data_IF_276813905732
#
_entry.id   IF_276813905732
#
_cell.length_a   1.000
_cell.length_b   1.000
_cell.length_c   1.000
_cell.angle_alpha   90.00
_cell.angle_beta   90.00
_cell.angle_gamma   90.00
#
_symmetry.space_group_name_H-M   'P 1'
#
loop_
_entity.id
_entity.type
_entity.pdbx_description
1 polymer ?
#
# COMPACT_ATOMS: atom_id res chain seq x y z
N UNK A 1 -1.54 -0.02 -26.87
CA UNK A 1 -2.18 0.25 -25.72
C UNK A 1 -1.15 1.63 -25.36
N UNK A 2 -2.24 2.03 -24.55
CA UNK A 2 -1.41 3.39 -23.83
C UNK A 2 -0.80 2.75 -22.35
N UNK A 3 0.91 3.22 -22.46
CA UNK A 3 1.57 2.42 -21.63
C UNK A 3 1.06 2.64 -20.02
N UNK A 4 1.08 2.10 -19.41
CA UNK A 4 0.83 2.57 -17.47
C UNK A 4 1.85 2.90 -16.79
N UNK A 5 1.30 3.78 -16.15
CA UNK A 5 2.72 3.95 -14.98
C UNK A 5 2.20 3.56 -13.27
N UNK A 6 3.09 2.79 -13.40
CA UNK A 6 2.98 2.11 -11.66
C UNK A 6 3.71 2.58 -10.66
N UNK A 7 3.44 3.12 -9.43
CA UNK A 7 3.97 3.70 -8.72
C UNK A 7 4.17 2.44 -7.93
N UNK A 8 5.47 2.10 -7.09
CA UNK A 8 5.85 0.81 -6.18
C UNK A 8 6.56 1.83 -5.19
N UNK A 9 5.62 1.69 -4.09
CA UNK A 9 6.19 2.01 -2.64
C UNK A 9 6.91 0.65 -1.75
N UNK A 10 8.11 0.82 -1.47
CA UNK A 10 8.92 0.01 -1.18
C UNK A 10 9.56 0.56 0.25
N UNK A 11 9.90 -0.63 1.24
CA UNK A 11 10.31 -0.13 2.60
C UNK A 11 10.96 -1.40 3.27
N UNK A 12 12.20 -1.81 2.57
CA UNK A 12 13.17 -2.45 3.53
C UNK A 12 14.84 -2.06 3.53
N UNK A 13 15.44 -2.11 4.81
CA UNK A 13 16.88 -1.34 4.59
C UNK A 13 17.36 -2.11 3.77
N UNK A 14 17.44 -2.98 2.84
CA UNK A 14 18.33 -3.56 2.07
C UNK A 14 17.44 -3.70 0.54
N UNK A 15 18.39 -2.95 -0.21
CA UNK A 15 17.66 -3.67 -1.49
C UNK A 15 18.21 -5.08 -2.58
N UNK A 16 18.63 -5.98 -2.03
CA UNK A 16 19.25 -7.42 -2.27
C UNK A 16 19.33 -8.19 -1.28
N UNK A 17 18.27 -8.45 -0.54
CA UNK A 17 17.06 -9.08 0.40
C UNK A 17 16.10 -9.75 -0.14
N UNK A 18 15.18 -10.84 0.34
CA UNK A 18 14.47 -11.90 0.09
C UNK A 18 12.80 -10.20 -0.73
N UNK A 19 12.83 -9.47 0.33
CA UNK A 19 11.55 -8.36 0.13
C UNK A 19 11.80 -7.69 -1.46
N UNK A 20 13.36 -7.47 -1.85
CA UNK A 20 13.46 -7.10 -2.97
C UNK A 20 13.59 -7.83 -4.02
N UNK A 21 13.77 -9.19 -3.48
CA UNK A 21 13.52 -10.10 -5.11
C UNK A 21 12.17 -10.47 -5.05
N UNK A 22 11.39 -10.23 -4.23
CA UNK A 22 9.79 -10.32 -4.34
C UNK A 22 9.17 -8.74 -4.91
N UNK A 23 9.66 -7.67 -4.59
CA UNK A 23 9.37 -6.90 -5.73
C UNK A 23 10.10 -6.57 -7.02
N UNK A 24 10.87 -7.51 -7.67
CA UNK A 24 11.10 -7.92 -8.66
C UNK A 24 10.42 -8.61 -9.43
N UNK A 25 10.46 -9.51 -8.63
CA UNK A 25 9.24 -10.51 -9.36
C UNK A 25 7.86 -10.05 -9.30
N UNK A 26 7.25 -9.82 -8.50
CA UNK A 26 6.15 -8.61 -9.29
C UNK A 26 5.99 -7.75 -10.14
N UNK A 27 7.34 -7.30 -10.27
CA UNK A 27 7.25 -5.82 -11.21
C UNK A 27 8.04 -6.46 -12.77
N UNK A 28 8.48 -7.67 -12.93
CA UNK A 28 8.69 -8.89 -14.16
C UNK A 28 7.54 -8.74 -15.36
N UNK A 29 6.26 -9.38 -14.81
CA UNK A 29 5.22 -9.11 -15.69
C UNK A 29 5.00 -7.52 -15.92
N UNK A 30 5.12 -6.48 -15.20
CA UNK A 30 5.05 -5.13 -15.66
C UNK A 30 5.86 -4.58 -16.62
N UNK A 31 6.84 -5.33 -16.57
CA UNK A 31 8.48 -4.62 -17.60
C UNK A 31 7.86 -5.36 -18.73
N UNK A 32 7.39 -6.64 -18.73
CA UNK A 32 7.31 -7.20 -19.52
C UNK A 32 5.79 -7.03 -20.66
N UNK A 33 5.27 -6.19 -20.39
CA UNK A 33 4.37 -5.71 -20.80
C UNK A 33 3.91 -3.92 -21.22
N UNK A 34 5.63 -3.40 -21.01
CA UNK A 34 6.22 -2.49 -22.05
C UNK A 34 5.44 -1.48 -20.75
N UNK A 35 5.07 -1.47 -19.35
CA UNK A 35 4.70 -0.21 -18.51
C UNK A 35 6.01 0.40 -17.34
N UNK A 36 5.33 1.43 -17.50
CA UNK A 36 6.82 2.04 -16.73
C UNK A 36 6.72 1.90 -15.33
N UNK A 37 7.33 1.78 -14.29
CA UNK A 37 7.52 1.84 -13.17
C UNK A 37 8.45 2.98 -12.57
N UNK A 38 7.68 3.59 -11.14
CA UNK A 38 8.46 4.53 -10.55
C UNK A 38 8.22 3.78 -8.78
N UNK A 39 9.42 3.61 -8.48
CA UNK A 39 9.66 3.12 -7.40
C UNK A 39 10.75 3.63 -6.44
N UNK A 40 9.30 4.24 -5.25
CA UNK A 40 10.31 4.97 -3.94
C UNK A 40 10.37 3.81 -3.25
N UNK A 41 11.99 4.23 -3.16
CA UNK A 41 12.31 3.83 -1.95
C UNK A 41 12.45 4.48 -0.97
N UNK A 42 11.31 4.40 0.29
CA UNK A 42 11.72 4.56 1.57
C UNK A 42 12.82 5.03 2.13
N UNK A 43 13.70 3.81 2.30
CA UNK A 43 14.69 3.84 2.96
C UNK A 43 16.22 4.30 2.18
N UNK A 44 16.06 4.37 1.01
CA UNK A 44 17.24 4.46 -0.13
C UNK A 44 16.68 6.40 -0.35
N UNK A 45 15.67 6.61 -0.21
CA UNK A 45 15.11 8.11 -0.40
C UNK A 45 15.38 9.05 0.86
N UNK A 46 16.15 8.30 2.25
CA UNK A 46 15.99 8.97 2.93
C UNK A 46 15.29 9.40 3.68
N UNK A 47 13.81 8.53 3.06
CA UNK A 47 12.29 9.48 3.82
C UNK A 47 11.78 9.89 5.35
N UNK A 48 11.71 10.62 5.74
CA UNK A 48 11.23 11.18 7.45
C UNK A 48 10.19 10.23 7.51
N UNK A 49 10.00 9.19 8.29
CA UNK A 49 8.48 8.60 8.34
C UNK A 49 8.08 9.51 9.65
N UNK A 50 8.70 10.75 10.47
CA UNK A 50 8.06 11.18 12.07
C UNK A 50 6.70 12.41 11.38
N UNK A 51 5.86 12.02 11.63
CA UNK A 51 4.69 13.42 12.14
C UNK A 51 5.21 14.40 12.73
N UNK A 52 5.84 15.69 11.48
CA UNK A 52 6.00 16.64 11.84
C UNK A 52 5.23 18.05 12.50
N UNK A 53 5.96 18.88 13.53
CA UNK A 53 5.21 20.37 13.33
C UNK A 53 4.94 21.38 11.95
N UNK A 54 5.06 20.59 10.85
CA UNK A 54 4.48 21.12 9.96
C UNK A 54 3.78 20.63 8.90
N UNK A 55 3.55 19.29 9.31
CA UNK A 55 2.52 18.41 9.02
C UNK A 55 1.50 18.39 10.02
N UNK A 56 1.33 18.64 11.05
CA UNK A 56 0.16 19.44 11.98
C UNK A 56 -0.11 20.81 11.74
N UNK A 57 0.40 21.51 11.35
CA UNK A 57 0.32 22.43 10.70
C UNK A 57 -0.72 22.25 9.27
N UNK A 58 0.24 21.73 8.82
CA UNK A 58 -0.81 21.45 7.66
C UNK A 58 -2.24 20.79 7.86
N UNK A 59 -2.38 19.99 8.53
CA UNK A 59 -3.39 19.31 8.69
C UNK A 59 -4.47 20.26 9.47
N UNK A 60 -3.91 21.37 10.13
CA UNK A 60 -4.87 22.82 10.59
C UNK A 60 -4.65 23.80 9.48
N UNK A 61 -4.86 23.38 7.72
CA UNK A 61 -4.69 24.39 6.90
C UNK A 61 -3.92 24.94 6.31
N UNK A 62 -2.47 25.02 7.60
CA UNK A 62 -1.36 25.33 6.87
C UNK A 62 -0.88 24.83 5.45
N UNK A 63 0.31 25.70 5.03
CA UNK A 63 0.57 24.77 3.63
C UNK A 63 1.03 23.51 4.15
N UNK A 64 1.12 22.66 2.66
CA UNK A 64 1.80 21.51 2.69
C UNK A 64 3.25 21.71 2.39
N UNK A 65 3.87 20.45 3.07
CA UNK A 65 5.55 20.28 3.54
C UNK A 65 5.81 20.04 1.95
N UNK A 66 7.05 20.54 1.70
CA UNK A 66 7.47 20.38 -0.43
C UNK A 66 7.82 19.00 -0.42
N UNK A 67 8.29 18.21 0.12
CA UNK A 67 8.50 16.23 0.67
C UNK A 67 6.97 15.69 0.12
N UNK A 68 6.13 16.42 1.12
CA UNK A 68 4.72 15.79 1.06
C UNK A 68 4.27 15.85 -0.27
N UNK A 69 4.11 17.47 -0.69
CA UNK A 69 3.82 18.04 -1.98
C UNK A 69 4.62 16.99 -3.05
N UNK A 70 5.75 16.73 -2.74
CA UNK A 70 6.57 16.02 -4.14
C UNK A 70 5.49 14.40 -4.44
N UNK A 71 5.65 13.82 -2.82
CA UNK A 71 4.85 12.49 -2.88
C UNK A 71 3.30 12.76 -3.38
N UNK A 72 2.61 13.65 -3.27
CA UNK A 72 1.53 13.59 -4.07
C UNK A 72 1.84 13.74 -5.50
N UNK A 73 2.71 14.35 -6.21
CA UNK A 73 2.93 14.21 -7.44
C UNK A 73 3.07 13.17 -7.76
N UNK A 74 3.68 12.32 -7.41
CA UNK A 74 4.07 10.98 -8.12
C UNK A 74 2.45 9.85 -7.85
N UNK A 75 2.13 10.43 -6.93
CA UNK A 75 0.93 9.48 -6.96
C UNK A 75 -0.01 9.66 -8.03
N UNK A 76 -0.38 11.53 -8.16
CA UNK A 76 -1.32 11.60 -9.38
C UNK A 76 -0.63 11.44 -10.37
N UNK A 77 0.51 10.79 -11.08
CA UNK A 77 1.39 10.32 -12.19
C UNK A 77 0.87 8.71 -12.08
N UNK A 78 0.55 8.59 -11.08
CA UNK A 78 0.36 7.01 -11.17
C UNK A 78 -1.00 6.50 -11.41
N UNK A 79 -1.10 6.00 -12.70
CA UNK A 79 -2.18 4.71 -13.17
C UNK A 79 -2.95 3.68 -12.29
N UNK A 80 -1.42 3.55 -11.30
CA UNK A 80 -1.57 2.45 -9.95
C UNK A 80 -0.52 2.60 -9.08
N UNK A 81 -1.03 1.83 -7.98
CA UNK A 81 -0.18 2.07 -6.80
C UNK A 81 0.23 0.14 -6.38
N UNK A 82 1.41 0.18 -6.13
CA UNK A 82 1.83 -1.02 -5.23
C UNK A 82 2.89 -0.67 -4.00
N UNK A 83 2.32 -1.47 -3.02
CA UNK A 83 3.24 -1.32 -1.58
C UNK A 83 4.00 -3.17 -1.33
N UNK A 84 5.08 -2.71 -1.51
CA UNK A 84 6.15 -4.32 -1.14
C UNK A 84 6.83 -4.02 0.78
N UNK A 85 6.95 -4.17 1.47
CA UNK A 85 7.30 -4.29 2.67
C UNK A 85 7.28 -5.46 3.69
N UNK A 86 7.70 -5.84 4.41
CA UNK A 86 8.22 -7.07 5.49
C UNK A 86 6.62 -6.60 6.19
N UNK A 87 6.29 -7.90 7.10
CA UNK A 87 5.47 -7.44 7.96
C UNK A 87 5.50 -7.31 8.90
N UNK A 88 5.86 -6.30 9.86
CA UNK A 88 6.21 -6.18 11.42
C UNK A 88 5.02 -6.14 12.34
N UNK A 89 4.82 -6.39 13.48
CA UNK A 89 3.95 -6.72 14.29
C UNK A 89 2.90 -6.75 13.60
N UNK A 90 2.17 -7.34 12.68
CA UNK A 90 0.77 -7.56 12.19
C UNK A 90 0.39 -6.34 11.53
N UNK A 91 1.68 -5.27 10.88
CA UNK A 91 1.00 -4.38 10.04
C UNK A 91 2.42 -4.04 9.11
N UNK A 92 2.26 -2.36 8.78
CA UNK A 92 3.51 -1.55 7.79
C UNK A 92 4.54 -1.66 8.58
N UNK A 93 5.83 -1.73 8.47
CA UNK A 93 7.59 -1.41 9.00
C UNK A 93 6.87 0.00 8.98
N UNK A 94 7.66 0.74 10.04
CA UNK A 94 7.36 2.32 10.77
C UNK A 94 7.72 3.49 9.59
N UNK A 95 8.58 2.78 8.43
CA UNK A 95 9.13 4.13 7.19
C UNK A 95 7.45 4.08 6.40
N UNK A 96 7.19 3.21 5.76
CA UNK A 96 6.02 3.01 5.00
C UNK A 96 4.54 3.68 5.89
N UNK A 97 4.67 3.15 7.09
CA UNK A 97 3.43 3.65 8.17
C UNK A 97 3.59 5.35 8.10
N UNK A 98 4.43 5.74 8.66
CA UNK A 98 5.14 7.52 8.38
C UNK A 98 4.88 7.78 7.02
N UNK A 99 4.85 7.35 5.90
CA UNK A 99 4.72 8.04 4.34
C UNK A 99 3.26 7.86 4.68
N UNK A 100 2.69 6.69 4.92
CA UNK A 100 1.21 6.72 4.63
C UNK A 100 0.58 7.97 5.63
N UNK A 101 0.74 7.95 6.69
CA UNK A 101 0.32 9.35 7.76
C UNK A 101 0.96 10.24 7.62
N UNK A 102 2.20 11.06 6.84
CA UNK A 102 2.48 12.16 6.34
C UNK A 102 1.85 12.41 5.17
N UNK A 103 1.54 11.65 3.80
CA UNK A 103 1.29 11.65 2.54
C UNK A 103 -0.27 11.50 2.51
N UNK A 104 -1.02 10.62 3.35
CA UNK A 104 -2.48 10.76 3.43
C UNK A 104 -3.20 12.16 3.70
N UNK A 105 -3.25 13.41 3.33
CA UNK A 105 -3.53 14.63 4.27
C UNK A 105 -4.99 14.56 4.01
N UNK A 106 -5.22 16.01 4.65
CA UNK A 106 -6.60 16.59 4.65
C UNK A 106 -6.51 17.20 3.45
N UNK A 107 -7.75 17.56 2.86
CA UNK A 107 -7.84 18.31 1.52
C UNK A 107 -7.24 17.55 0.23
N UNK A 108 -6.52 16.45 0.50
CA UNK A 108 -5.82 15.80 -0.66
C UNK A 108 -6.21 14.38 -0.92
N UNK A 109 -6.15 13.82 0.71
CA UNK A 109 -6.70 11.98 0.55
C UNK A 109 -8.45 12.11 0.55
N UNK A 110 -8.67 12.92 2.18
CA UNK A 110 -9.82 12.87 2.14
C UNK A 110 -10.11 14.24 3.22
N UNK A 111 -11.25 14.51 3.11
CA UNK A 111 -12.59 16.09 3.74
C UNK A 111 -13.34 15.39 4.36
N UNK A 112 -13.55 16.73 5.32
CA UNK A 112 -14.75 16.75 6.16
C UNK A 112 -15.45 18.25 5.79
N UNK A 113 -17.02 17.47 4.93
CA UNK A 113 -17.59 19.51 4.49
C UNK A 113 -16.46 20.35 3.94
N UNK A 114 -16.19 21.48 4.75
CA UNK A 114 -15.02 22.29 3.67
C UNK A 114 -13.23 22.37 4.75
N UNK A 115 -13.20 21.61 5.57
CA UNK A 115 -12.08 21.12 6.18
C UNK A 115 -11.85 20.22 7.50
N UNK A 116 -10.81 20.43 8.01
CA UNK A 116 -10.70 19.70 9.82
C UNK A 116 -11.69 20.34 10.54
N UNK A 117 -12.26 21.53 10.34
CA UNK A 117 -12.81 22.28 11.55
C UNK A 117 -14.54 21.40 11.84
N UNK A 118 -14.71 20.24 10.47
CA UNK A 118 -15.93 20.13 10.08
C UNK A 118 -15.65 18.80 10.79
N UNK A 119 -14.74 18.50 10.88
CA UNK A 119 -15.01 17.30 11.89
C UNK A 119 -15.47 16.33 12.41
N UNK A 120 -16.15 15.38 12.03
CA UNK A 120 -17.39 15.22 13.38
C UNK A 120 -18.54 15.83 13.31
N UNK A 121 -18.98 16.87 12.62
CA UNK A 121 -20.08 17.70 11.96
C UNK A 121 -20.68 17.24 10.47
N UNK A 122 -19.87 16.77 9.71
CA UNK A 122 -19.75 17.01 8.39
C UNK A 122 -19.34 15.25 8.06
N UNK A 123 -20.12 14.80 6.47
CA UNK A 123 -19.79 13.51 6.37
C UNK A 123 -18.15 13.34 5.83
N UNK A 124 -17.64 12.17 5.67
CA UNK A 124 -16.00 12.14 5.03
C UNK A 124 -16.63 12.65 3.45
N UNK A 125 -15.80 13.00 2.62
CA UNK A 125 -15.45 12.81 1.90
C UNK A 125 -14.08 12.27 1.12
N UNK A 126 -14.05 11.61 0.14
CA UNK A 126 -12.94 10.52 0.30
C UNK A 126 -11.96 11.70 -1.34
N UNK A 127 -11.10 11.89 -2.09
CA UNK A 127 -10.45 12.09 -2.61
C UNK A 127 -9.34 11.96 -3.24
N UNK A 128 -9.42 10.53 -3.46
CA UNK A 128 -8.14 9.77 -3.93
C UNK A 128 -8.26 9.68 -5.37
N UNK A 129 -9.57 9.11 -5.88
CA UNK A 129 -9.80 8.69 -6.95
C UNK A 129 -9.95 7.23 -7.49
N UNK A 130 -10.07 6.26 -6.39
CA UNK A 130 -10.10 5.37 -6.59
C UNK A 130 -8.99 4.39 -7.68
N UNK A 131 -7.56 5.28 -7.39
CA UNK A 131 -6.53 4.31 -8.12
C UNK A 131 -6.13 2.92 -7.55
N UNK A 132 -6.17 2.30 -8.30
CA UNK A 132 -6.06 0.69 -8.64
C UNK A 132 -5.13 0.43 -7.55
N UNK A 133 -4.84 -0.22 -5.99
CA UNK A 133 -3.85 -0.20 -5.37
C UNK A 133 -3.35 -2.18 -5.04
N UNK A 134 -2.21 -2.39 -4.83
CA UNK A 134 -1.65 -4.07 -4.75
C UNK A 134 -0.94 -3.77 -3.45
N UNK A 135 -0.80 -4.56 -2.61
CA UNK A 135 -0.08 -4.49 -1.40
C UNK A 135 0.39 -5.95 -1.16
N UNK A 136 1.68 -6.14 -1.00
CA UNK A 136 2.29 -7.32 -1.09
C UNK A 136 3.35 -7.13 0.42
N UNK A 137 2.33 -7.65 1.68
CA UNK A 137 3.26 -8.09 2.82
C UNK A 137 3.81 -9.54 3.00
N UNK A 138 5.01 -9.49 3.45
CA UNK A 138 6.27 -11.00 3.52
C UNK A 138 6.33 -10.93 5.01
N UNK A 139 5.75 -11.85 5.52
CA UNK A 139 5.15 -12.46 6.83
C UNK A 139 6.48 -13.67 7.23
N UNK A 140 7.35 -13.47 8.25
CA UNK A 140 8.15 -14.35 9.26
C UNK A 140 7.23 -15.60 9.67
N UNK A 141 5.93 -15.62 9.80
CA UNK A 141 5.25 -16.47 10.55
C UNK A 141 4.01 -16.92 9.60
N UNK A 142 4.11 -18.72 10.17
CA UNK A 142 3.02 -19.92 8.64
C UNK A 142 1.40 -18.81 8.69
N UNK A 143 1.13 -19.25 7.35
CA UNK A 143 -0.54 -19.02 7.57
C UNK A 143 -1.35 -19.63 9.04
N UNK A 144 -0.99 -20.65 9.45
CA UNK A 144 -1.73 -21.20 9.98
C UNK A 144 -1.68 -20.08 11.58
N UNK A 145 -0.57 -19.56 12.09
CA UNK A 145 -0.38 -18.69 12.70
C UNK A 145 -1.29 -17.48 12.53
N UNK A 146 -0.83 -16.65 11.03
CA UNK A 146 -2.23 -15.96 10.83
C UNK A 146 -3.40 -16.16 11.01
N UNK A 147 -4.22 -17.39 10.69
CA UNK A 147 -5.73 -17.75 10.92
C UNK A 147 -5.72 -18.45 12.23
N UNK A 148 -5.03 -18.77 13.27
CA UNK A 148 -5.77 -18.62 14.61
C UNK A 148 -5.82 -17.68 15.15
N UNK A 149 -4.58 -16.23 14.58
CA UNK A 149 -4.76 -15.24 15.34
C UNK A 149 -5.82 -14.00 14.98
N UNK A 150 -5.99 -14.35 13.61
CA UNK A 150 -7.15 -13.12 12.89
C UNK A 150 -6.04 -12.26 12.03
N UNK A 151 -4.75 -12.47 12.25
CA UNK A 151 -3.83 -11.52 11.86
C UNK A 151 -4.11 -10.81 10.27
N UNK A 152 -4.63 -11.95 9.45
CA UNK A 152 -5.08 -11.08 8.08
C UNK A 152 -6.05 -10.36 7.85
N UNK A 153 -7.39 -10.54 8.70
CA UNK A 153 -8.43 -10.30 8.92
C UNK A 153 -7.97 -8.28 9.42
N UNK A 154 -7.36 -8.93 10.91
CA UNK A 154 -6.72 -7.53 11.40
C UNK A 154 -6.48 -6.46 10.51
N UNK A 155 -5.04 -7.26 9.50
CA UNK A 155 -4.12 -6.29 8.55
C UNK A 155 -5.52 -5.96 7.46
N UNK A 156 -6.12 -6.64 7.03
CA UNK A 156 -6.98 -5.77 6.04
C UNK A 156 -8.05 -5.10 6.29
N UNK A 157 -8.68 -5.70 7.41
CA UNK A 157 -9.75 -3.75 8.41
C UNK A 157 -8.42 -2.80 8.46
N UNK A 158 -7.24 -2.70 8.81
CA UNK A 158 -6.77 -1.59 9.21
C UNK A 158 -6.31 -0.93 8.01
N UNK A 159 -5.80 -1.26 6.97
CA UNK A 159 -5.55 -1.59 5.56
C UNK A 159 -5.80 -1.22 4.96
N UNK A 160 -6.79 -1.77 4.12
CA UNK A 160 -7.48 -2.00 2.97
C UNK A 160 -8.85 -0.65 3.28
N UNK A 161 -9.21 -1.08 4.31
CA UNK A 161 -10.46 -0.70 4.76
C UNK A 161 -10.16 0.85 4.97
N UNK A 162 -9.25 0.73 6.32
CA UNK A 162 -9.16 1.73 7.27
C UNK A 162 -8.45 3.10 7.07
N UNK A 163 -7.35 2.62 5.61
CA UNK A 163 -6.41 3.57 5.19
C UNK A 163 -7.05 3.94 3.45
N UNK A 164 -6.80 3.15 3.03
CA UNK A 164 -7.27 2.80 1.34
C UNK A 164 -7.91 3.81 1.35
N UNK A 165 -9.73 2.76 1.39
CA UNK A 165 -10.88 3.02 1.28
C UNK A 165 -11.40 4.08 1.96
N UNK A 166 -11.04 4.27 2.82
CA UNK A 166 -11.30 6.05 3.91
C UNK A 166 -10.49 6.80 2.68
N UNK A 167 -9.85 7.06 1.93
CA UNK A 167 -9.13 7.86 0.89
C UNK A 167 -9.70 7.57 -0.27
N UNK A 168 -10.72 7.01 -0.26
CA UNK A 168 -11.31 6.68 -1.70
C UNK A 168 -10.85 5.09 -2.95
N UNK A 169 -9.98 4.82 -2.37
CA UNK A 169 -8.95 3.74 -2.96
C UNK A 169 -9.79 2.58 -2.56
N UNK A 170 -10.94 2.29 -2.95
CA UNK A 170 -11.92 0.79 -3.26
C UNK A 170 -10.89 -0.68 -3.75
N UNK A 171 -10.63 -0.22 -4.83
CA UNK A 171 -10.06 -1.33 -5.66
C UNK A 171 -8.07 -1.87 -4.69
N UNK A 172 -8.66 -1.81 -4.24
CA UNK A 172 -7.00 -2.38 -2.91
C UNK A 172 -7.41 -3.91 -3.02
N UNK A 173 -6.09 -4.78 -2.45
CA UNK A 173 -5.59 -5.85 -2.30
C UNK A 173 -4.63 -6.00 -1.64
N UNK A 174 -4.58 -6.93 -0.29
CA UNK A 174 -3.13 -7.07 0.78
C UNK A 174 -3.33 -8.25 0.25
N UNK A 175 -2.29 -8.79 -0.33
CA UNK A 175 -1.28 -10.03 -0.27
C UNK A 175 -0.11 -10.43 0.78
N UNK A 176 -0.33 -11.56 1.39
CA UNK A 176 0.78 -12.01 1.96
C UNK A 176 1.46 -13.38 1.43
N UNK A 177 2.73 -13.55 1.67
CA UNK A 177 3.48 -14.28 1.56
C UNK A 177 4.47 -14.80 2.61
N UNK A 178 3.83 -15.89 2.94
CA UNK A 178 4.03 -16.27 4.42
C UNK A 178 5.27 -17.04 4.80
N UNK A 179 5.72 -17.34 5.96
CA UNK A 179 6.78 -18.56 6.19
C UNK A 179 8.67 -18.46 5.19
N UNK A 180 8.67 -17.26 5.34
CA UNK A 180 9.68 -16.83 4.87
C UNK A 180 10.96 -16.78 5.38
N UNK A 181 11.06 -16.93 6.76
CA UNK A 181 12.08 -16.80 7.30
C UNK A 181 13.18 -17.79 7.27
N UNK A 182 14.25 -17.48 7.27
CA UNK A 182 15.61 -18.84 7.82
C UNK A 182 16.13 -19.44 6.03
N UNK A 183 17.16 -19.85 5.60
CA UNK A 183 17.43 -20.44 4.81
C UNK A 183 17.22 -21.71 4.67
N UNK A 184 16.56 -22.39 5.40
CA UNK A 184 15.57 -23.67 5.13
C UNK A 184 14.81 -23.35 4.77
N UNK A 185 13.68 -22.72 4.53
CA UNK A 185 12.42 -21.95 4.07
C UNK A 185 12.71 -21.59 2.78
N UNK A 186 13.89 -22.14 1.60
CA UNK A 186 13.91 -21.83 0.56
C UNK A 186 12.91 -22.42 -0.53
N UNK A 187 12.36 -23.50 -0.78
CA UNK A 187 11.00 -23.33 -1.63
C UNK A 187 10.41 -23.04 -1.46
N UNK A 188 10.04 -22.12 -0.07
CA UNK A 188 8.50 -21.62 0.02
C UNK A 188 8.96 -20.21 -0.16
N UNK A 189 10.11 -19.13 -0.26
CA UNK A 189 10.54 -18.51 -0.42
C UNK A 189 10.67 -18.44 -2.65
N UNK A 190 11.16 -19.66 -2.67
CA UNK A 190 10.71 -19.46 -4.35
C UNK A 190 9.42 -19.65 -4.93
N UNK A 191 8.11 -19.93 -4.20
CA UNK A 191 7.10 -20.19 -4.48
C UNK A 191 6.39 -18.52 -4.26
N UNK A 192 6.74 -17.77 -3.05
CA UNK A 192 6.51 -16.79 -2.76
C UNK A 192 7.05 -15.51 -3.87
N UNK A 193 7.98 -16.12 -4.21
CA UNK A 193 8.55 -15.15 -5.68
C UNK A 193 7.60 -15.26 -6.97
N UNK A 194 7.02 -16.79 -7.32
CA UNK A 194 6.40 -16.95 -8.25
C UNK A 194 4.67 -16.78 -7.65
N UNK A 195 4.32 -16.22 -6.72
CA UNK A 195 3.10 -16.22 -6.07
C UNK A 195 3.43 -14.48 -6.54
N UNK A 196 4.21 -13.57 -6.02
CA UNK A 196 4.43 -12.26 -6.63
C UNK A 196 4.20 -11.85 -7.89
N UNK A 197 4.77 -12.60 -8.76
CA UNK A 197 4.96 -12.64 -10.41
C UNK A 197 3.15 -13.13 -10.77
N UNK A 198 2.66 -13.81 -10.19
CA UNK A 198 1.37 -13.59 -10.74
C UNK A 198 0.35 -12.49 -9.69
N UNK A 199 0.65 -12.28 -9.02
CA UNK A 199 0.05 -10.75 -8.08
C UNK A 199 -0.02 -9.99 -9.46
N UNK A 200 1.51 -9.55 -9.54
CA UNK A 200 2.04 -8.63 -11.08
C UNK A 200 0.86 -8.74 -12.53
N UNK A 201 0.85 -10.27 -12.82
CA UNK A 201 0.16 -10.46 -13.97
C UNK A 201 -1.22 -10.64 -13.87
N UNK A 202 -1.97 -10.63 -12.76
CA UNK A 202 -3.31 -10.73 -12.30
C UNK A 202 -3.54 -9.22 -11.97
N UNK A 203 -2.77 -8.47 -11.65
CA UNK A 203 -3.21 -6.84 -11.47
C UNK A 203 -3.16 -6.29 -12.89
N UNK A 204 -2.25 -6.49 -13.72
CA UNK A 204 -2.13 -5.71 -14.76
C UNK A 204 -2.90 -6.23 -15.80
N UNK A 205 -3.58 -7.57 -15.35
CA UNK A 205 -4.60 -7.94 -16.76
C UNK A 205 -5.75 -6.65 -17.36
N UNK A 206 -6.15 -6.56 -18.51
CA UNK A 206 -7.13 -6.13 -18.91
C UNK A 206 -8.29 -5.89 -18.22
N UNK A 207 -8.81 -7.68 -18.05
CA UNK A 207 -9.97 -7.71 -17.21
C UNK A 207 -9.72 -8.27 -16.06
N UNK A 208 -8.97 -7.65 -15.11
CA UNK A 208 -8.80 -7.98 -13.83
C UNK A 208 -9.75 -7.57 -13.19
N UNK A 209 -10.52 -8.50 -11.95
CA UNK A 209 -11.66 -8.29 -10.87
C UNK A 209 -11.05 -7.42 -10.64
N UNK A 210 -11.96 -6.17 -10.22
CA UNK A 210 -11.78 -5.23 -9.42
C UNK A 210 -12.52 -6.14 -7.82
N UNK A 211 -11.66 -5.26 -6.91
CA UNK A 211 -12.23 -5.44 -5.55
C UNK A 211 -12.40 -4.42 -4.75
N UNK A 212 -13.44 -4.17 -4.46
CA UNK A 212 -14.25 -3.33 -3.13
C UNK A 212 -13.89 -3.72 -2.20
N UNK A 213 -12.54 -3.13 -1.68
CA UNK A 213 -12.47 -3.63 0.03
C UNK A 213 -13.53 -3.24 0.80
N UNK A 214 -14.16 -2.24 0.70
CA UNK A 214 -15.52 -1.52 1.96
C UNK A 214 -16.51 -2.47 1.21
N UNK A 215 -16.85 -2.71 0.39
CA UNK A 215 -18.12 -3.72 0.20
C UNK A 215 -18.00 -5.68 0.63
N UNK A 216 -16.63 -6.15 0.08
CA UNK A 216 -15.97 -7.20 0.69
C UNK A 216 -16.12 -7.18 1.99
N UNK A 217 -15.60 -6.33 3.16
CA UNK A 217 -15.37 -6.25 4.43
C UNK A 217 -17.02 -6.20 4.98
N UNK A 218 -18.02 -4.89 4.93
CA UNK A 218 -19.40 -5.37 4.98
C UNK A 218 -20.29 -6.86 4.75
N UNK A 219 -20.24 -7.07 3.72
CA UNK A 219 -21.06 -8.29 3.39
C UNK A 219 -20.40 -9.89 4.15
N UNK A 220 -18.84 -9.75 4.67
CA UNK A 220 -18.62 -10.75 6.02
C UNK A 220 -18.64 -10.41 7.20
N UNK A 221 -18.86 -9.14 7.47
CA UNK A 221 -19.39 -8.38 8.74
C UNK A 221 -21.24 -8.90 8.92
N UNK A 222 -21.48 -9.06 7.77
CA UNK A 222 -23.25 -9.23 7.80
C UNK A 222 -23.62 -10.58 7.97
N UNK A 223 -22.73 -11.40 7.91
CA UNK A 223 -22.79 -12.66 8.21
C UNK A 223 -22.30 -13.54 9.50
#
# INVERSE_FOLDING_TARGET
>A
MQGMHLLTVYSHPFTDRYPAAVMKAFHEPVRAAGHTIDVLDLHSEDFDPRFTPEDHAHFWGGPIPDEIAAMHRRVEDADRMAFVFPVYWWGMPAMMKGWIERVFTVGWAYQYGKGVEDRGKQPLTSLLGNIPTTLIGIGGSTRRTYDRYGYDEAMRTQIDVGTFAYCGVTDVTSHLIYDVEGEHNSAVRDEGLQQAAEIGRAFLAPDRVVRDAKEEHLRRRAG
#
